data_IF_624912210356
#
_entry.id   IF_624912210356
#
_cell.length_a   1.000
_cell.length_b   1.000
_cell.length_c   1.000
_cell.angle_alpha   90.00
_cell.angle_beta   90.00
_cell.angle_gamma   90.00
#
_symmetry.space_group_name_H-M   'P 1'
#
loop_
_entity.id
_entity.type
_entity.pdbx_description
1 polymer ?
#
# COMPACT_ATOMS: atom_id res chain seq x y z
N UNK A 1 12.48 -12.26 30.75
CA UNK A 1 12.39 -13.35 31.48
C UNK A 1 12.03 -12.82 33.24
N UNK A 2 11.84 -13.60 33.92
CA UNK A 2 11.56 -13.24 35.43
C UNK A 2 12.30 -14.48 36.36
N UNK A 3 13.11 -14.58 37.25
CA UNK A 3 13.51 -15.59 38.06
C UNK A 3 13.58 -15.02 39.58
N UNK A 4 12.58 -16.12 40.20
CA UNK A 4 11.78 -15.65 41.48
C UNK A 4 12.66 -16.66 42.70
N UNK A 5 13.25 -16.35 43.38
CA UNK A 5 13.99 -17.35 44.78
C UNK A 5 13.29 -16.71 45.87
N UNK A 6 12.45 -18.36 46.37
CA UNK A 6 11.63 -18.43 47.86
C UNK A 6 13.18 -18.33 48.36
N UNK A 7 13.09 -17.22 49.12
CA UNK A 7 14.04 -16.87 50.29
C UNK A 7 13.95 -16.08 51.27
N UNK A 8 14.06 -16.07 52.31
CA UNK A 8 13.58 -15.24 53.84
C UNK A 8 14.16 -13.81 53.16
N UNK A 9 13.49 -12.75 53.01
CA UNK A 9 13.72 -11.18 52.86
C UNK A 9 14.46 -10.70 53.70
N UNK A 10 14.30 -11.02 54.96
CA UNK A 10 15.05 -10.33 56.39
C UNK A 10 16.86 -10.63 56.29
N UNK A 11 16.87 -12.01 55.55
CA UNK A 11 18.07 -12.66 55.57
C UNK A 11 19.27 -11.91 54.71
N UNK A 12 18.53 -12.17 53.05
CA UNK A 12 19.04 -11.39 51.94
C UNK A 12 18.43 -10.28 51.52
N UNK A 13 19.32 -9.30 51.31
CA UNK A 13 18.95 -7.89 51.25
C UNK A 13 18.94 -7.76 49.59
N UNK A 14 19.72 -8.80 48.75
CA UNK A 14 20.05 -8.83 47.47
C UNK A 14 18.57 -9.00 46.67
N UNK A 15 17.42 -9.25 47.15
CA UNK A 15 16.22 -9.41 46.49
C UNK A 15 16.30 -10.83 46.18
N UNK A 16 14.88 -11.61 46.08
CA UNK A 16 14.46 -12.56 45.36
C UNK A 16 13.92 -12.70 43.82
N UNK A 17 13.89 -11.47 43.65
CA UNK A 17 13.44 -11.76 41.92
C UNK A 17 14.79 -10.56 41.37
N UNK A 18 14.84 -11.62 40.29
CA UNK A 18 16.07 -11.07 39.00
C UNK A 18 14.92 -11.15 38.15
N UNK A 19 15.05 -9.84 37.08
CA UNK A 19 14.43 -9.24 35.96
C UNK A 19 15.24 -9.38 34.56
N UNK A 20 15.02 -9.70 33.88
CA UNK A 20 15.54 -9.49 32.37
C UNK A 20 14.53 -8.98 31.39
N UNK A 21 14.66 -7.53 31.50
CA UNK A 21 13.43 -6.49 30.75
C UNK A 21 14.33 -7.00 29.30
N UNK A 22 12.61 -6.41 28.61
CA UNK A 22 13.28 -6.82 26.93
C UNK A 22 13.46 -5.31 26.60
N UNK A 23 13.85 -4.18 26.99
CA UNK A 23 13.69 -2.62 27.05
C UNK A 23 15.22 -2.57 26.84
N UNK A 24 16.44 -2.40 26.08
CA UNK A 24 17.35 -1.50 26.75
C UNK A 24 18.21 -2.50 26.13
N UNK A 25 18.62 -3.56 25.87
CA UNK A 25 19.81 -4.21 25.47
C UNK A 25 20.12 -3.91 23.19
N UNK A 26 21.04 -3.26 22.95
CA UNK A 26 21.15 -2.86 21.81
C UNK A 26 22.20 -4.15 21.46
N UNK A 27 22.23 -5.26 22.03
CA UNK A 27 23.24 -6.42 21.92
C UNK A 27 22.93 -7.72 21.16
N UNK A 28 23.80 -8.02 20.42
CA UNK A 28 23.99 -9.28 20.05
C UNK A 28 22.81 -10.33 20.43
N UNK A 29 22.27 -11.43 20.13
CA UNK A 29 21.27 -12.90 20.23
C UNK A 29 22.40 -13.38 21.48
N UNK A 30 22.16 -13.61 22.81
CA UNK A 30 22.72 -13.86 23.94
C UNK A 30 22.58 -15.78 24.23
N UNK A 31 23.17 -16.57 24.18
CA UNK A 31 22.89 -17.92 23.73
C UNK A 31 22.94 -18.58 25.64
N UNK A 32 22.98 -17.69 26.61
CA UNK A 32 22.42 -17.91 28.10
C UNK A 32 22.84 -16.97 28.82
N UNK A 33 22.85 -17.66 30.15
CA UNK A 33 22.76 -16.09 31.34
C UNK A 33 23.28 -17.01 32.30
N UNK A 34 23.66 -16.82 33.73
CA UNK A 34 24.23 -16.92 34.57
C UNK A 34 23.81 -15.93 35.52
N UNK A 35 23.18 -16.65 36.88
CA UNK A 35 22.67 -15.40 38.34
C UNK A 35 23.75 -16.55 39.02
N UNK A 36 24.40 -15.29 40.14
CA UNK A 36 24.37 -15.54 40.96
C UNK A 36 24.12 -14.95 41.94
N UNK A 37 24.27 -15.58 43.32
CA UNK A 37 23.37 -15.40 44.68
C UNK A 37 24.06 -15.69 46.00
N UNK A 38 24.30 -15.41 46.98
CA UNK A 38 24.89 -16.15 48.03
C UNK A 38 24.03 -16.45 48.76
N UNK A 39 23.85 -17.79 49.31
CA UNK A 39 23.06 -18.69 50.54
C UNK A 39 23.37 -20.24 50.68
N UNK A 40 23.01 -20.80 51.97
CA UNK A 40 23.55 -21.78 52.16
C UNK A 40 22.30 -22.99 52.19
N UNK A 41 21.43 -22.63 52.26
CA UNK A 41 20.00 -23.49 52.43
C UNK A 41 19.58 -23.97 50.72
N UNK A 42 19.18 -24.93 50.83
CA UNK A 42 18.47 -25.24 49.86
C UNK A 42 17.08 -24.45 49.30
N UNK A 43 17.45 -23.96 48.24
CA UNK A 43 16.62 -23.09 47.56
C UNK A 43 15.71 -23.19 46.41
N UNK A 44 14.14 -22.65 46.49
CA UNK A 44 13.24 -23.72 45.36
C UNK A 44 12.99 -22.02 44.42
N UNK A 45 13.46 -22.07 43.15
CA UNK A 45 13.30 -21.04 42.07
C UNK A 45 12.48 -21.66 41.25
N UNK A 46 11.67 -20.65 40.99
CA UNK A 46 10.98 -20.63 39.56
C UNK A 46 11.09 -19.49 38.38
N UNK A 47 11.38 -19.93 37.82
CA UNK A 47 11.86 -19.37 36.22
C UNK A 47 10.76 -19.48 35.10
N UNK A 48 10.36 -17.89 35.09
CA UNK A 48 9.38 -17.23 34.38
C UNK A 48 9.66 -16.36 33.42
N UNK A 49 9.54 -17.42 31.86
CA UNK A 49 9.69 -17.12 30.32
C UNK A 49 8.59 -16.81 29.90
N UNK A 50 8.52 -15.38 28.98
CA UNK A 50 7.83 -14.74 28.40
C UNK A 50 8.07 -15.01 27.13
N UNK A 51 7.57 -15.69 26.03
CA UNK A 51 7.97 -16.13 24.88
C UNK A 51 7.82 -14.68 23.84
N UNK A 52 8.33 -14.21 23.18
CA UNK A 52 8.62 -13.36 22.11
C UNK A 52 7.61 -13.67 20.92
N UNK A 53 6.62 -14.09 20.66
CA UNK A 53 6.26 -14.33 19.55
C UNK A 53 6.03 -13.17 18.40
N UNK A 54 5.81 -13.33 17.27
CA UNK A 54 5.52 -12.59 16.12
C UNK A 54 5.12 -13.27 15.00
N UNK A 55 3.48 -12.94 14.53
CA UNK A 55 2.51 -11.50 15.69
C UNK A 55 2.60 -11.44 16.74
N UNK A 56 2.31 -10.95 17.64
CA UNK A 56 2.17 -10.77 19.01
C UNK A 56 0.77 -11.85 19.35
N UNK A 57 0.80 -12.63 20.32
CA UNK A 57 -0.14 -14.04 20.60
C UNK A 57 -0.71 -13.18 21.94
N UNK A 58 -2.02 -13.84 22.08
CA UNK A 58 -2.66 -13.38 22.98
C UNK A 58 -3.76 -14.63 23.34
N UNK A 59 -3.12 -14.57 24.91
CA UNK A 59 -4.67 -15.76 25.58
C UNK A 59 -6.07 -15.00 25.29
N UNK A 60 -6.97 -15.88 24.85
CA UNK A 60 -8.08 -15.56 24.64
C UNK A 60 -8.60 -16.04 26.62
N UNK A 61 -9.80 -14.90 26.37
CA UNK A 61 -11.16 -14.85 27.87
C UNK A 61 -11.34 -16.25 27.83
N UNK A 62 -11.65 -16.90 28.78
CA UNK A 62 -12.37 -18.45 28.34
C UNK A 62 -13.93 -18.40 28.01
N UNK A 63 -14.06 -17.00 28.31
CA UNK A 63 -16.17 -17.21 27.28
C UNK A 63 -15.48 -17.25 26.13
N UNK A 64 -14.70 -16.67 25.19
CA UNK A 64 -14.24 -16.45 23.88
C UNK A 64 -14.02 -17.36 23.56
N UNK A 65 -12.78 -17.91 24.02
CA UNK A 65 -12.39 -19.46 23.82
C UNK A 65 -12.89 -20.18 23.50
N UNK A 66 -13.99 -20.64 24.25
CA UNK A 66 -14.78 -21.86 24.34
C UNK A 66 -15.56 -21.26 22.86
N UNK A 67 -16.04 -20.36 22.45
CA UNK A 67 -16.68 -19.85 21.31
C UNK A 67 -16.27 -20.44 20.37
N UNK A 68 -14.91 -19.63 20.12
CA UNK A 68 -13.93 -19.72 18.36
C UNK A 68 -12.89 -21.18 18.65
N UNK A 69 -13.20 -21.82 19.97
CA UNK A 69 -12.06 -22.75 20.07
C UNK A 69 -10.83 -22.66 20.42
N UNK A 70 -10.30 -21.24 20.08
CA UNK A 70 -8.99 -21.30 20.00
C UNK A 70 -8.89 -20.47 21.49
N UNK A 71 -7.00 -21.25 21.90
CA UNK A 71 -6.96 -20.78 23.15
C UNK A 71 -5.82 -19.52 22.87
N UNK A 72 -5.28 -19.56 22.04
CA UNK A 72 -4.02 -18.39 22.25
C UNK A 72 -4.30 -18.36 20.68
N UNK A 73 -4.06 -16.78 20.02
CA UNK A 73 -4.00 -16.37 18.86
C UNK A 73 -3.86 -15.47 18.72
N UNK A 74 -2.98 -14.50 17.45
CA UNK A 74 -2.74 -13.32 17.28
C UNK A 74 -4.20 -12.19 17.09
N UNK A 75 -4.24 -10.94 17.55
CA UNK A 75 -5.24 -10.33 17.90
C UNK A 75 -5.94 -10.30 16.26
N UNK A 76 -5.69 -10.44 15.43
CA UNK A 76 -6.20 -10.39 13.79
C UNK A 76 -6.53 -11.86 13.59
N UNK A 77 -6.19 -12.97 13.87
CA UNK A 77 -6.46 -14.10 13.84
C UNK A 77 -7.57 -14.62 14.60
N UNK A 78 -7.82 -14.08 16.25
CA UNK A 78 -9.32 -13.68 16.94
C UNK A 78 -10.32 -13.07 16.37
N UNK A 79 -9.92 -11.98 15.41
CA UNK A 79 -11.34 -11.16 14.54
C UNK A 79 -11.54 -12.01 13.79
N UNK A 80 -10.55 -12.27 12.91
CA UNK A 80 -11.00 -12.91 11.84
C UNK A 80 -11.88 -14.61 12.10
N UNK A 81 -11.37 -15.18 13.08
CA UNK A 81 -11.82 -16.36 13.49
C UNK A 81 -13.47 -15.87 14.24
N UNK A 82 -13.51 -14.76 14.85
CA UNK A 82 -14.90 -13.92 15.42
C UNK A 82 -15.99 -14.00 14.07
N UNK A 83 -15.56 -13.07 12.81
CA UNK A 83 -15.93 -13.26 11.70
C UNK A 83 -16.94 -14.14 11.05
N UNK A 84 -15.99 -15.12 11.31
CA UNK A 84 -15.99 -16.89 10.63
C UNK A 84 -17.29 -16.66 11.16
N UNK A 85 -17.43 -16.83 12.68
CA UNK A 85 -18.04 -17.41 13.09
C UNK A 85 -19.39 -16.94 13.16
N UNK A 86 -19.47 -15.85 13.08
CA UNK A 86 -20.74 -14.59 12.78
C UNK A 86 -21.81 -15.07 11.24
N UNK A 87 -20.17 -15.31 10.02
CA UNK A 87 -20.72 -15.57 8.79
C UNK A 87 -21.30 -17.02 8.80
N UNK A 88 -21.28 -17.77 9.50
CA UNK A 88 -21.40 -19.27 9.46
C UNK A 88 -22.63 -19.43 10.08
N UNK A 89 -22.92 -18.34 11.28
CA UNK A 89 -24.46 -18.31 12.12
C UNK A 89 -25.23 -17.51 11.47
N UNK A 90 -24.79 -16.99 10.44
CA UNK A 90 -25.80 -15.75 9.63
C UNK A 90 -26.32 -14.69 10.48
N UNK A 91 -25.75 -14.33 11.47
CA UNK A 91 -25.78 -13.15 12.68
C UNK A 91 -25.40 -11.96 12.15
N UNK A 92 -24.95 -11.31 10.93
CA UNK A 92 -25.16 -10.32 10.08
C UNK A 92 -26.85 -9.79 10.20
N UNK A 93 -27.73 -8.18 10.64
CA UNK A 93 -28.16 -7.99 10.46
C UNK A 93 -28.65 -8.26 8.21
N UNK A 94 -29.90 -8.25 8.00
CA UNK A 94 -30.05 -8.88 6.38
C UNK A 94 -30.51 -7.09 5.73
N UNK A 95 -30.60 -6.37 7.02
CA UNK A 95 -31.72 -5.33 6.18
C UNK A 95 -30.35 -3.97 6.26
N UNK A 96 -29.49 -3.64 7.55
CA UNK A 96 -28.54 -3.18 8.09
C UNK A 96 -27.05 -3.79 8.22
N UNK A 97 -26.05 -4.07 7.03
CA UNK A 97 -24.92 -5.39 6.90
C UNK A 97 -24.29 -4.37 8.23
N UNK A 98 -24.48 -3.51 8.89
CA UNK A 98 -23.00 -2.59 9.79
C UNK A 98 -23.50 -2.99 11.20
N UNK A 99 -24.72 -4.02 11.25
CA UNK A 99 -25.26 -4.75 12.60
C UNK A 99 -24.85 -6.10 12.65
N UNK A 100 -24.44 -6.64 13.55
CA UNK A 100 -23.97 -8.02 14.24
C UNK A 100 -24.83 -8.34 15.69
N UNK A 101 -25.70 -9.27 14.99
CA UNK A 101 -26.99 -9.82 16.15
C UNK A 101 -25.67 -10.67 16.71
N UNK A 102 -26.27 -10.76 18.30
CA UNK A 102 -26.00 -11.69 18.78
C UNK A 102 -26.65 -12.74 19.17
N UNK A 103 -26.28 -13.59 18.90
CA UNK A 103 -26.47 -14.92 19.35
C UNK A 103 -26.36 -15.28 21.23
N UNK A 104 -27.13 -16.36 21.26
CA UNK A 104 -27.20 -16.49 22.68
C UNK A 104 -25.74 -16.75 23.43
N UNK A 105 -24.86 -17.08 22.62
CA UNK A 105 -23.22 -17.57 23.52
C UNK A 105 -22.49 -15.95 23.22
N UNK A 106 -22.77 -15.44 21.85
CA UNK A 106 -22.33 -13.72 21.95
C UNK A 106 -22.90 -12.65 23.06
N UNK A 107 -23.77 -12.86 23.13
CA UNK A 107 -24.69 -12.16 24.34
C UNK A 107 -24.06 -11.53 25.45
N UNK A 108 -23.25 -12.84 26.15
CA UNK A 108 -22.67 -12.36 27.38
C UNK A 108 -21.19 -11.52 26.96
N UNK A 109 -20.71 -11.15 25.76
CA UNK A 109 -19.47 -11.12 25.40
C UNK A 109 -20.29 -9.29 24.58
N UNK A 110 -21.02 -9.70 24.21
CA UNK A 110 -21.48 -8.54 23.19
C UNK A 110 -22.01 -6.95 24.39
N UNK A 111 -22.75 -7.72 25.35
CA UNK A 111 -23.12 -6.64 26.60
C UNK A 111 -24.67 -6.34 25.92
N UNK A 112 -25.16 -7.19 24.60
CA UNK A 112 -26.64 -6.83 23.89
C UNK A 112 -26.40 -7.56 23.43
N UNK A 113 -28.15 -7.47 22.53
CA UNK A 113 -28.61 -8.06 21.21
C UNK A 113 -28.27 -8.15 20.34
N UNK A 114 -27.04 -6.95 19.64
CA UNK A 114 -26.09 -6.75 18.74
C UNK A 114 -25.49 -5.16 18.89
N UNK A 115 -24.30 -5.76 18.14
CA UNK A 115 -22.83 -4.50 18.30
C UNK A 115 -22.90 -4.20 16.50
N UNK A 116 -22.52 -2.90 16.74
CA UNK A 116 -21.65 -2.41 15.06
C UNK A 116 -20.88 -3.31 15.27
N UNK A 117 -20.31 -3.64 13.53
CA UNK A 117 -19.33 -4.22 12.85
C UNK A 117 -18.02 -3.56 13.60
N UNK A 118 -18.41 -2.17 13.44
CA UNK A 118 -16.75 -1.15 13.96
C UNK A 118 -16.36 -1.38 15.42
N UNK A 119 -16.97 -1.82 16.10
CA UNK A 119 -16.88 -1.67 17.41
C UNK A 119 -16.22 -3.76 18.02
N UNK A 120 -15.96 -4.39 16.72
CA UNK A 120 -15.36 -5.51 17.26
C UNK A 120 -14.57 -5.66 17.55
N UNK A 121 -13.30 -4.68 17.07
CA UNK A 121 -11.79 -5.18 17.40
C UNK A 121 -11.72 -4.40 18.40
N UNK A 122 -12.16 -3.95 18.90
CA UNK A 122 -12.42 -3.06 20.54
C UNK A 122 -12.93 -4.12 21.19
N UNK A 123 -13.86 -4.46 21.25
CA UNK A 123 -14.35 -5.75 22.03
C UNK A 123 -13.67 -6.38 21.93
N UNK A 124 -12.90 -7.46 20.87
CA UNK A 124 -12.11 -8.12 20.77
C UNK A 124 -11.13 -8.18 21.79
N UNK A 125 -10.35 -6.61 21.77
CA UNK A 125 -9.29 -6.30 22.94
C UNK A 125 -9.69 -6.85 24.57
N UNK A 126 -10.82 -6.61 25.17
CA UNK A 126 -11.22 -6.43 26.13
C UNK A 126 -11.23 -7.39 26.53
N UNK A 127 -11.07 -8.93 25.84
CA UNK A 127 -11.12 -9.94 26.10
C UNK A 127 -9.82 -11.12 25.63
N UNK A 128 -8.47 -10.27 25.02
CA UNK A 128 -7.12 -10.37 25.24
C UNK A 128 -6.81 -10.24 26.50
N UNK A 129 -5.85 -11.65 27.26
CA UNK A 129 -5.29 -11.40 27.97
C UNK A 129 -3.34 -11.65 27.67
N UNK A 130 -2.54 -11.40 28.14
CA UNK A 130 -1.03 -11.63 28.14
C UNK A 130 -1.18 -13.34 28.28
N UNK A 131 -0.50 -14.09 27.13
CA UNK A 131 -0.44 -15.51 27.35
C UNK A 131 0.95 -15.77 28.40
N UNK A 132 0.05 -17.16 29.02
CA UNK A 132 1.00 -17.40 30.45
C UNK A 132 1.99 -17.60 30.23
N UNK A 133 3.22 -17.23 31.17
CA UNK A 133 4.62 -17.20 30.52
C UNK A 133 4.96 -19.18 30.95
N UNK A 134 5.75 -19.69 30.59
CA UNK A 134 6.63 -20.61 30.85
C UNK A 134 7.03 -21.16 32.41
N UNK A 135 6.55 -21.60 33.04
CA UNK A 135 7.22 -21.55 34.35
C UNK A 135 7.74 -23.12 34.63
N UNK A 136 9.13 -22.92 34.66
CA UNK A 136 10.08 -23.93 35.28
C UNK A 136 10.17 -24.22 36.95
N UNK A 137 10.18 -24.82 37.52
CA UNK A 137 10.56 -24.83 39.04
C UNK A 137 11.77 -25.58 38.62
N UNK A 138 12.77 -25.11 39.72
CA UNK A 138 14.11 -25.17 40.07
C UNK A 138 14.33 -25.65 41.61
N UNK A 139 15.31 -26.47 41.88
CA UNK A 139 15.79 -26.38 43.64
C UNK A 139 17.44 -26.21 43.19
N UNK A 140 17.42 -25.16 44.16
CA UNK A 140 19.42 -25.00 43.83
C UNK A 140 19.86 -25.94 45.53
N UNK A 141 20.11 -26.94 45.97
CA UNK A 141 21.11 -27.55 46.84
C UNK A 141 22.42 -27.16 46.91
N UNK A 142 22.63 -25.99 47.72
CA UNK A 142 24.59 -25.57 47.67
C UNK A 142 25.32 -26.83 48.62
N UNK A 143 24.84 -27.79 49.17
CA UNK A 143 25.02 -29.10 49.99
C UNK A 143 25.72 -30.09 48.74
N UNK A 144 25.05 -29.97 47.91
CA UNK A 144 24.90 -30.99 46.38
C UNK A 144 25.60 -30.74 45.22
N UNK A 145 26.87 -31.91 44.69
CA UNK A 145 27.39 -31.64 43.87
C UNK A 145 26.60 -31.44 42.43
N UNK A 146 27.26 -30.70 41.86
CA UNK A 146 26.34 -30.10 40.76
C UNK A 146 25.85 -31.09 39.93
N UNK A 147 24.51 -31.33 39.09
CA UNK A 147 24.22 -32.40 38.14
C UNK A 147 25.12 -32.44 37.06
N UNK A 148 25.31 -33.78 36.75
CA UNK A 148 26.40 -34.57 35.93
C UNK A 148 25.77 -33.97 34.42
N UNK A 149 24.21 -33.61 34.28
CA UNK A 149 23.70 -33.52 32.90
C UNK A 149 22.97 -32.22 33.33
N UNK A 150 22.87 -31.43 31.77
CA UNK A 150 22.05 -30.19 32.36
C UNK A 150 20.40 -30.87 32.42
N UNK A 151 19.56 -29.65 32.91
CA UNK A 151 18.10 -30.44 32.56
C UNK A 151 17.35 -29.75 31.22
N UNK A 152 17.48 -30.20 30.26
CA UNK A 152 16.76 -29.81 29.07
C UNK A 152 15.09 -30.00 29.29
N UNK A 153 14.32 -29.02 28.60
CA UNK A 153 13.04 -28.35 28.75
C UNK A 153 12.60 -28.21 27.09
N UNK A 154 12.09 -29.37 26.48
CA UNK A 154 11.50 -28.91 25.24
C UNK A 154 10.13 -28.25 24.94
N UNK A 155 10.12 -26.31 24.20
CA UNK A 155 9.55 -25.99 23.79
C UNK A 155 8.86 -25.61 22.55
N UNK A 156 7.63 -25.53 22.48
CA UNK A 156 7.51 -25.39 21.20
C UNK A 156 7.19 -23.51 20.94
N UNK A 157 8.03 -23.23 19.72
CA UNK A 157 7.91 -22.01 19.57
C UNK A 157 7.48 -21.66 18.23
N UNK A 158 6.32 -20.89 17.71
CA UNK A 158 5.93 -20.53 16.36
C UNK A 158 6.71 -19.72 15.82
N UNK A 159 7.59 -19.99 15.00
CA UNK A 159 8.53 -18.72 14.52
C UNK A 159 7.96 -18.45 13.41
N UNK A 160 8.52 -17.00 12.88
CA UNK A 160 8.02 -16.42 11.37
C UNK A 160 8.97 -17.84 10.23
N UNK A 161 8.77 -18.44 9.19
CA UNK A 161 9.81 -18.84 7.91
C UNK A 161 10.92 -17.72 7.35
N UNK A 162 11.65 -17.11 8.23
CA UNK A 162 12.89 -16.60 7.74
C UNK A 162 13.39 -17.04 6.28
N UNK A 163 13.56 -17.88 5.67
CA UNK A 163 13.56 -18.61 4.33
C UNK A 163 12.10 -18.21 3.97
N UNK A 164 11.52 -18.79 4.24
CA UNK A 164 9.81 -17.98 2.85
C UNK A 164 10.25 -16.47 2.69
N UNK A 165 10.41 -15.74 3.88
CA UNK A 165 10.39 -14.25 3.98
C UNK A 165 11.43 -13.49 2.64
N UNK A 166 12.78 -14.20 3.27
CA UNK A 166 13.68 -14.01 2.21
C UNK A 166 13.48 -14.43 0.77
N UNK A 167 12.91 -15.45 0.57
CA UNK A 167 12.72 -15.85 -0.97
C UNK A 167 11.80 -14.84 -1.58
N UNK A 168 10.31 -14.71 -0.56
CA UNK A 168 9.93 -12.75 -1.26
C UNK A 168 9.96 -11.99 -1.43
N UNK A 169 11.01 -11.58 -0.52
CA UNK A 169 12.03 -10.52 -0.75
C UNK A 169 13.01 -10.30 -1.88
N UNK A 170 13.80 -11.64 -2.24
CA UNK A 170 14.14 -11.59 -3.50
C UNK A 170 13.62 -11.66 -4.56
N UNK A 171 12.52 -12.41 -4.66
CA UNK A 171 11.32 -12.12 -5.74
C UNK A 171 10.88 -10.45 -5.48
N UNK A 172 10.64 -10.19 -4.80
CA UNK A 172 10.34 -8.88 -5.52
C UNK A 172 11.71 -8.24 -5.83
N UNK A 173 12.71 -8.12 -5.45
CA UNK A 173 13.94 -7.47 -6.08
C UNK A 173 13.86 -7.65 -7.71
N UNK A 174 13.96 -8.99 -7.79
CA UNK A 174 13.71 -9.49 -9.38
C UNK A 174 12.66 -8.65 -10.32
N UNK A 175 11.86 -8.14 -9.80
CA UNK A 175 10.84 -7.19 -10.09
C UNK A 175 11.21 -6.34 -10.79
N UNK A 176 11.83 -5.85 -9.73
CA UNK A 176 12.21 -4.32 -10.00
C UNK A 176 13.32 -4.49 -11.23
N UNK A 177 14.28 -5.52 -11.44
CA UNK A 177 15.22 -5.60 -12.53
C UNK A 177 14.50 -5.90 -14.06
N UNK A 178 13.18 -6.69 -13.57
CA UNK A 178 12.44 -7.12 -14.90
C UNK A 178 11.24 -5.69 -15.35
N UNK A 179 11.49 -4.82 -14.52
CA UNK A 179 11.04 -3.70 -14.64
C UNK A 179 11.39 -2.51 -15.43
N UNK A 180 13.03 -2.15 -14.75
CA UNK A 180 13.65 -1.38 -15.45
C UNK A 180 14.01 -1.99 -16.88
N UNK A 181 14.56 -3.48 -17.94
CA UNK A 181 14.67 -3.97 -19.18
C UNK A 181 13.19 -3.81 -19.68
N UNK A 182 12.34 -3.74 -18.88
CA UNK A 182 10.25 -3.51 -20.06
C UNK A 182 10.71 -1.68 -20.41
N UNK A 183 11.03 -0.90 -19.44
CA UNK A 183 10.74 0.37 -19.98
C UNK A 183 11.90 0.95 -20.61
N UNK A 184 12.67 -0.03 -21.18
CA UNK A 184 13.89 0.32 -22.28
C UNK A 184 13.35 -0.19 -23.65
N UNK A 185 12.99 -1.54 -23.17
CA UNK A 185 11.69 -2.14 -24.30
C UNK A 185 11.03 -1.01 -24.84
N UNK A 186 10.14 -0.55 -24.04
CA UNK A 186 9.08 0.21 -24.52
C UNK A 186 9.41 1.70 -25.02
N UNK A 187 10.74 1.88 -24.81
CA UNK A 187 11.45 3.03 -25.13
C UNK A 187 11.97 2.88 -26.49
N UNK A 188 12.53 1.76 -27.02
CA UNK A 188 13.08 1.51 -28.12
C UNK A 188 11.94 1.22 -29.32
N UNK A 189 11.05 0.17 -28.56
CA UNK A 189 9.55 0.29 -29.43
C UNK A 189 9.03 1.39 -29.49
N UNK A 190 8.87 2.44 -29.15
CA UNK A 190 8.49 3.93 -29.29
C UNK A 190 9.76 4.83 -30.22
N UNK A 191 10.79 4.39 -30.43
CA UNK A 191 11.48 5.27 -31.38
C UNK A 191 11.76 4.25 -32.33
N UNK A 192 11.48 3.12 -32.62
CA UNK A 192 11.54 2.39 -33.92
C UNK A 192 9.59 2.38 -34.41
N UNK A 193 9.05 2.58 -33.75
CA UNK A 193 8.13 3.21 -34.35
C UNK A 193 7.78 4.48 -34.83
N UNK A 194 8.26 5.38 -34.31
CA UNK A 194 8.27 6.59 -34.86
C UNK A 194 9.15 6.84 -36.11
N UNK A 195 10.39 5.82 -36.57
CA UNK A 195 11.10 5.78 -37.36
C UNK A 195 10.14 5.56 -38.43
N UNK A 196 10.02 4.19 -38.13
CA UNK A 196 8.86 3.52 -39.45
C UNK A 196 7.87 4.24 -39.68
N UNK A 197 7.31 5.38 -38.94
CA UNK A 197 6.32 6.44 -39.70
C UNK A 197 6.68 7.22 -40.02
N UNK A 198 7.96 7.98 -39.98
CA UNK A 198 8.47 8.74 -40.81
C UNK A 198 9.02 8.17 -42.32
N UNK A 199 9.61 7.15 -42.30
CA UNK A 199 9.82 6.22 -43.58
C UNK A 199 8.68 6.01 -44.10
N UNK A 200 7.52 5.43 -43.68
CA UNK A 200 6.43 5.26 -44.23
C UNK A 200 5.60 7.00 -44.45
N UNK A 201 5.34 7.67 -44.37
CA UNK A 201 5.42 9.19 -44.36
C UNK A 201 6.20 9.66 -46.02
N UNK A 202 7.27 9.39 -45.74
CA UNK A 202 8.28 9.61 -47.08
C UNK A 202 8.19 9.26 -48.27
N UNK A 203 7.89 7.53 -47.70
CA UNK A 203 7.45 6.80 -49.24
C UNK A 203 6.04 6.98 -49.99
N UNK A 204 5.29 7.63 -48.51
CA UNK A 204 3.66 7.87 -49.59
C UNK A 204 3.74 8.97 -50.29
N UNK A 205 4.73 10.17 -49.49
CA UNK A 205 5.07 11.33 -49.92
C UNK A 205 5.92 10.82 -51.59
N UNK A 206 6.83 10.19 -51.83
CA UNK A 206 7.52 10.16 -53.09
C UNK A 206 6.38 9.12 -54.26
N UNK A 207 6.23 8.13 -53.40
CA UNK A 207 4.87 7.71 -54.07
C UNK A 207 4.14 8.61 -55.05
N UNK A 208 3.04 9.75 -54.18
CA UNK A 208 2.38 10.22 -54.77
C UNK A 208 2.79 11.41 -55.53
N UNK A 209 4.05 11.72 -55.95
CA UNK A 209 4.70 12.66 -56.70
C UNK A 209 5.10 11.11 -58.07
N UNK A 210 5.36 10.59 -57.44
CA UNK A 210 5.25 9.55 -58.97
C UNK A 210 4.25 9.22 -59.94
N UNK A 211 2.72 9.23 -59.07
CA UNK A 211 1.84 8.78 -59.79
C UNK A 211 1.77 10.00 -60.28
N UNK A 212 1.78 11.69 -60.09
CA UNK A 212 0.77 12.44 -60.69
C UNK A 212 1.74 13.84 -59.81
N UNK A 213 3.02 14.32 -60.69
CA UNK A 213 4.02 15.27 -60.24
C UNK A 213 3.37 16.58 -60.52
N UNK A 214 1.91 16.74 -61.27
CA UNK A 214 2.02 17.83 -61.77
C UNK A 214 0.93 18.60 -60.68
N UNK A 215 -0.41 17.75 -60.38
CA UNK A 215 -1.42 17.69 -59.57
C UNK A 215 -0.49 17.37 -57.99
N UNK A 216 0.49 16.52 -58.03
CA UNK A 216 1.19 16.91 -56.24
C UNK A 216 1.81 18.20 -56.00
N UNK A 217 2.56 18.72 -57.17
CA UNK A 217 2.99 19.68 -57.11
C UNK A 217 2.03 21.03 -56.34
N UNK A 218 1.04 21.22 -57.47
CA UNK A 218 0.22 22.34 -57.19
C UNK A 218 -0.42 22.50 -55.55
N UNK A 219 -1.11 20.70 -55.01
CA UNK A 219 -2.06 20.64 -53.88
C UNK A 219 -0.23 20.79 -53.06
N UNK A 220 0.78 20.52 -52.95
CA UNK A 220 2.07 20.90 -52.13
C UNK A 220 2.09 22.21 -51.83
N UNK A 221 2.27 22.99 -53.05
CA UNK A 221 2.25 24.25 -52.98
C UNK A 221 1.08 24.94 -52.01
N UNK A 222 -0.05 24.43 -52.48
CA UNK A 222 -1.10 24.81 -51.66
C UNK A 222 -1.26 24.95 -50.31
N UNK A 223 -0.65 23.42 -50.08
CA UNK A 223 -0.49 23.40 -48.11
C UNK A 223 0.42 24.02 -47.30
N UNK A 224 2.16 24.22 -48.46
CA UNK A 224 3.12 24.61 -47.78
C UNK A 224 2.75 26.18 -47.57
N UNK A 225 1.78 26.69 -48.65
CA UNK A 225 1.58 28.21 -48.52
C UNK A 225 0.32 28.64 -47.37
N UNK A 226 -0.11 27.81 -46.69
CA UNK A 226 -1.25 27.54 -45.93
C UNK A 226 -0.69 27.03 -44.51
N UNK A 227 0.73 26.62 -44.50
CA UNK A 227 1.43 26.25 -43.12
C UNK A 227 2.24 27.65 -42.93
N UNK A 228 2.91 27.54 -43.64
CA UNK A 228 3.48 29.04 -43.60
C UNK A 228 2.81 30.29 -43.43
N UNK A 229 1.69 30.67 -44.12
CA UNK A 229 0.85 31.59 -43.13
C UNK A 229 0.50 31.45 -41.89
N UNK A 230 0.54 30.12 -41.92
CA UNK A 230 0.41 29.44 -40.14
C UNK A 230 0.78 29.94 -39.29
N UNK A 231 2.47 29.64 -40.01
CA UNK A 231 3.31 30.20 -38.97
C UNK A 231 4.18 31.38 -38.72
N UNK A 232 3.74 32.12 -40.07
CA UNK A 232 4.01 33.71 -39.75
C UNK A 232 3.17 34.57 -39.15
N UNK A 233 1.61 34.00 -38.09
CA UNK A 233 0.47 34.71 -38.35
C UNK A 233 0.16 35.68 -39.34
N UNK A 234 0.79 35.84 -40.49
CA UNK A 234 0.32 36.30 -41.78
C UNK A 234 -0.61 35.39 -42.72
N UNK A 235 -1.02 34.69 -42.06
CA UNK A 235 -2.19 34.44 -42.97
C UNK A 235 -3.72 35.41 -42.70
N UNK A 236 -5.04 34.99 -42.44
CA UNK A 236 -5.75 35.80 -42.46
C UNK A 236 -5.95 36.67 -41.32
N UNK A 237 -5.02 36.97 -40.41
CA UNK A 237 -4.80 37.52 -39.17
C UNK A 237 -3.65 38.58 -39.10
N UNK A 238 -4.35 39.32 -39.79
CA UNK A 238 -4.33 41.40 -39.49
C UNK A 238 -5.51 41.90 -40.17
N UNK A 239 -6.63 41.04 -39.61
CA UNK A 239 -7.94 41.98 -40.43
C UNK A 239 -8.20 41.74 -41.76
N UNK A 240 -7.58 40.94 -42.65
CA UNK A 240 -7.48 40.71 -43.75
C UNK A 240 -7.81 39.57 -44.26
N UNK A 241 -9.28 38.84 -44.39
CA UNK A 241 -9.27 37.30 -44.22
C UNK A 241 -9.16 36.93 -46.08
N UNK A 242 -8.40 37.13 -46.86
CA UNK A 242 -8.19 37.24 -47.76
C UNK A 242 -6.83 37.44 -48.58
N UNK A 243 -6.36 36.39 -49.69
CA UNK A 243 -5.11 36.66 -49.82
C UNK A 243 -5.46 37.85 -51.04
N UNK A 244 -3.58 38.07 -50.72
CA UNK A 244 -3.81 39.72 -51.69
C UNK A 244 -4.34 39.11 -53.05
N UNK A 245 -3.61 37.98 -53.63
CA UNK A 245 -3.82 37.35 -54.64
C UNK A 245 -5.51 37.85 -55.46
N UNK A 246 -6.37 37.44 -54.41
CA UNK A 246 -7.71 37.39 -54.22
C UNK A 246 -8.00 38.68 -54.74
N UNK A 247 -7.78 39.09 -53.79
CA UNK A 247 -7.94 40.87 -53.85
C UNK A 247 -7.59 41.70 -54.99
N UNK A 248 -7.37 41.08 -56.05
CA UNK A 248 -6.43 41.59 -57.28
C UNK A 248 -7.58 40.64 -58.59
N UNK A 249 -8.34 40.49 -58.26
CA UNK A 249 -9.41 39.39 -59.18
C UNK A 249 -10.88 40.17 -59.17
N UNK A 250 -11.23 40.35 -60.38
CA UNK A 250 -12.73 41.55 -59.81
C UNK A 250 -13.47 40.80 -59.23
N UNK A 251 -13.29 39.13 -59.80
CA UNK A 251 -14.70 37.91 -59.13
C UNK A 251 -14.48 38.16 -57.98
N UNK A 252 -13.94 38.49 -57.10
CA UNK A 252 -13.67 38.91 -55.50
C UNK A 252 -15.03 39.88 -55.02
N UNK A 253 -14.84 40.31 -55.97
CA UNK A 253 -15.31 41.92 -55.48
C UNK A 253 -16.78 41.63 -56.23
N UNK A 254 -17.56 40.47 -56.59
CA UNK A 254 -18.65 39.68 -56.80
C UNK A 254 -19.66 39.27 -56.52
N UNK A 255 -19.13 38.85 -54.84
CA UNK A 255 -19.10 38.07 -54.08
C UNK A 255 -20.45 38.37 -52.93
N UNK A 256 -21.65 38.00 -52.63
CA UNK A 256 -22.85 38.16 -52.08
C UNK A 256 -22.27 38.93 -51.10
N UNK A 257 -21.50 38.87 -50.28
CA UNK A 257 -21.16 39.72 -48.83
C UNK A 257 -20.57 40.77 -49.35
N UNK A 258 -20.49 41.26 -50.60
CA UNK A 258 -19.72 42.92 -50.22
C UNK A 258 -20.79 43.43 -50.88
N UNK A 259 -22.11 43.55 -51.15
CA UNK A 259 -23.15 44.74 -51.40
C UNK A 259 -23.48 44.76 -49.71
N UNK A 260 -23.37 43.99 -48.48
CA UNK A 260 -23.69 44.02 -47.46
C UNK A 260 -22.10 44.76 -46.88
N UNK A 261 -21.19 44.59 -46.62
CA UNK A 261 -20.21 44.93 -46.29
C UNK A 261 -19.95 46.83 -47.18
N UNK A 262 -20.56 46.80 -48.50
CA UNK A 262 -20.40 48.26 -48.66
C UNK A 262 -21.53 49.04 -47.79
N UNK A 263 -22.68 48.61 -47.77
CA UNK A 263 -23.83 49.22 -47.53
C UNK A 263 -23.45 49.77 -45.65
N UNK A 264 -22.69 48.87 -44.97
CA UNK A 264 -21.89 48.65 -43.47
C UNK A 264 -20.72 49.96 -43.32
N UNK A 265 -20.05 49.72 -44.44
CA UNK A 265 -19.19 50.52 -44.31
C UNK A 265 -19.67 51.94 -44.75
N UNK A 266 -20.15 52.34 -45.59
CA UNK A 266 -21.23 53.66 -45.78
C UNK A 266 -22.00 54.06 -44.39
N UNK A 267 -22.46 53.54 -43.97
CA UNK A 267 -23.03 53.48 -42.87
C UNK A 267 -22.32 54.15 -41.72
N UNK A 268 -21.27 53.33 -41.54
CA UNK A 268 -20.00 53.89 -40.08
C UNK A 268 -19.49 55.11 -41.08
N UNK A 269 -19.06 55.46 -42.31
CA UNK A 269 -18.72 57.00 -42.94
C UNK A 269 -19.45 58.18 -42.63
N UNK A 270 -20.73 57.46 -42.82
CA UNK A 270 -22.01 58.86 -42.72
C UNK A 270 -22.30 59.25 -40.81
N UNK A 271 -22.23 57.95 -40.43
CA UNK A 271 -21.99 57.94 -38.87
C UNK A 271 -20.68 58.76 -38.39
N UNK A 272 -19.45 58.85 -38.46
CA UNK A 272 -18.67 59.58 -38.25
C UNK A 272 -18.47 60.75 -38.98
N UNK A 273 -19.22 61.22 -40.17
CA UNK A 273 -19.18 62.81 -40.48
C UNK A 273 -20.39 63.49 -39.90
N UNK A 274 -21.18 62.43 -39.02
CA UNK A 274 -22.08 63.08 -38.30
C UNK A 274 -21.83 63.20 -37.07
N UNK A 275 -21.10 63.14 -36.63
CA UNK A 275 -19.94 63.38 -35.21
C UNK A 275 -18.76 64.58 -35.29
N UNK A 276 -19.05 65.45 -36.66
CA UNK A 276 -18.49 66.89 -36.20
C UNK A 276 -19.18 67.84 -36.99
#
# INVERSE_FOLDING_TARGET
MVIELERDVNLYPDGNIVEWPRVGHPNAPLDGFTVRRTGDTPTKIRVLLYLNHFPEQYKLHPELANILGIKEESRLGVIQALWSYIKLNGLQDKVDRRIIRADDKLKPIFGGEGISFQMLPDLVNRFLVVPDPIVLWYTVNPGAPPPERPQAYDVEVKMEDAAMKGRMAAMLQSSKESGATLMKLDEEIALLAQSLHNSHVKKVFLESFAKDPAKFIQTWLESQSRDLESILGSGPTEGLTVRQEELRRSEFFQLPWVEEAVAIQHGTNLAARGMQ
#
